data_IF_753060417771
#
_entry.id   IF_753060417771
#
_cell.length_a   1.000
_cell.length_b   1.000
_cell.length_c   1.000
_cell.angle_alpha   90.00
_cell.angle_beta   90.00
_cell.angle_gamma   90.00
#
_symmetry.space_group_name_H-M   'P 1'
#
loop_
_entity.id
_entity.type
_entity.pdbx_description
1 polymer ?
#
# COMPACT_ATOMS: atom_id res chain seq x y z
N UNK A 1 -5.76 -0.71 14.50
CA UNK A 1 -6.63 -1.57 14.01
C UNK A 1 -5.27 -2.76 14.03
N UNK A 2 -4.25 -2.46 13.20
CA UNK A 2 -3.18 -3.44 13.60
C UNK A 2 -2.99 -4.24 15.15
N UNK A 3 -2.61 -3.38 16.13
CA UNK A 3 -2.72 -4.27 17.80
C UNK A 3 -3.80 -5.50 17.52
N UNK A 4 -5.40 -4.83 17.39
CA UNK A 4 -6.54 -5.54 18.00
C UNK A 4 -6.96 -6.34 16.40
N UNK A 5 -6.94 -6.28 14.80
CA UNK A 5 -7.50 -6.76 14.57
C UNK A 5 -8.71 -6.10 13.89
N UNK A 6 -9.31 -6.23 12.49
CA UNK A 6 -10.81 -5.67 12.42
C UNK A 6 -11.70 -5.52 12.98
N UNK A 7 -12.13 -7.23 13.71
CA UNK A 7 -13.22 -7.39 14.50
C UNK A 7 -13.23 -7.02 15.67
N UNK A 8 -11.90 -7.73 16.61
CA UNK A 8 -11.62 -7.33 17.91
C UNK A 8 -11.95 -5.42 18.39
N UNK A 9 -11.56 -4.44 17.28
CA UNK A 9 -11.07 -3.20 17.13
C UNK A 9 -12.69 -2.46 17.38
N UNK A 10 -12.82 -1.64 18.12
CA UNK A 10 -14.13 -1.12 18.84
C UNK A 10 -14.10 0.60 17.86
N UNK A 11 -15.28 0.69 17.85
CA UNK A 11 -15.57 2.72 17.72
C UNK A 11 -15.15 3.27 18.58
N UNK A 12 -15.41 2.57 20.19
CA UNK A 12 -15.42 2.96 21.26
C UNK A 12 -13.80 3.35 21.82
N UNK A 13 -13.61 2.12 21.62
CA UNK A 13 -11.94 2.74 21.84
C UNK A 13 -11.24 3.01 20.96
N UNK A 14 -11.50 3.43 19.73
CA UNK A 14 -11.02 4.00 18.68
C UNK A 14 -11.18 5.60 19.24
N UNK A 15 -12.39 6.03 19.50
CA UNK A 15 -12.38 7.22 19.81
C UNK A 15 -12.05 7.50 21.40
N UNK A 16 -11.92 6.85 21.73
CA UNK A 16 -11.12 6.93 23.53
C UNK A 16 -9.51 6.95 23.40
N UNK A 17 -8.79 6.41 22.25
CA UNK A 17 -7.82 6.27 22.33
C UNK A 17 -7.58 7.87 21.14
N UNK A 18 -8.17 8.22 20.52
CA UNK A 18 -8.29 9.73 19.70
C UNK A 18 -8.36 10.65 20.63
N UNK A 19 -8.98 10.65 21.75
CA UNK A 19 -9.59 11.87 22.78
C UNK A 19 -10.53 12.73 22.23
N UNK A 20 -11.55 11.59 21.24
CA UNK A 20 -12.66 12.42 20.90
C UNK A 20 -13.69 11.65 21.40
N UNK A 21 -15.11 12.62 21.03
CA UNK A 21 -16.27 11.41 21.72
C UNK A 21 -16.92 10.11 20.36
N UNK A 22 -17.24 9.44 20.63
CA UNK A 22 -18.01 8.62 19.81
C UNK A 22 -18.37 9.27 18.67
N UNK A 23 -19.67 9.71 19.14
CA UNK A 23 -20.82 10.67 18.04
C UNK A 23 -19.68 11.61 16.74
N UNK A 24 -18.73 12.72 17.75
CA UNK A 24 -17.68 13.16 16.52
C UNK A 24 -17.10 12.13 15.47
N UNK A 25 -16.85 11.11 16.21
CA UNK A 25 -15.98 9.60 15.25
C UNK A 25 -16.99 9.39 14.39
N UNK A 26 -18.35 9.75 14.54
CA UNK A 26 -19.52 9.22 13.66
C UNK A 26 -20.11 9.94 12.70
N UNK A 27 -19.16 11.17 13.02
CA UNK A 27 -19.58 12.62 11.83
C UNK A 27 -18.22 12.43 10.47
N UNK A 28 -16.98 11.77 11.01
CA UNK A 28 -16.47 11.85 10.17
C UNK A 28 -16.73 10.45 9.41
N UNK A 29 -16.75 9.46 10.01
CA UNK A 29 -16.64 8.13 9.40
C UNK A 29 -18.20 7.39 9.55
N UNK A 30 -19.22 7.25 8.85
CA UNK A 30 -20.59 6.41 9.10
C UNK A 30 -20.37 5.19 9.54
N UNK A 31 -19.57 4.40 9.42
CA UNK A 31 -19.04 3.00 9.60
C UNK A 31 -17.41 2.61 10.51
N UNK A 32 -16.95 1.57 11.14
CA UNK A 32 -15.83 0.72 10.92
C UNK A 32 -15.24 0.60 10.34
N UNK A 33 -16.18 -0.02 8.83
CA UNK A 33 -15.91 -0.53 7.75
C UNK A 33 -14.81 0.85 6.64
N UNK A 34 -15.56 1.75 6.93
CA UNK A 34 -15.15 3.24 6.09
C UNK A 34 -13.97 3.85 7.24
N UNK A 35 -14.11 3.95 8.00
CA UNK A 35 -12.88 4.26 8.70
C UNK A 35 -11.67 3.48 8.40
N UNK A 36 -11.73 1.66 8.52
CA UNK A 36 -10.69 0.93 8.17
C UNK A 36 -10.16 0.65 6.72
N UNK A 37 -11.43 1.34 5.89
CA UNK A 37 -11.00 1.93 4.08
C UNK A 37 -9.98 2.98 4.45
N UNK A 38 -10.33 3.88 4.75
CA UNK A 38 -9.46 5.36 5.25
C UNK A 38 -8.28 5.44 5.61
N UNK A 39 -8.00 4.29 6.34
CA UNK A 39 -7.04 4.40 7.24
C UNK A 39 -5.63 3.68 5.77
N UNK A 40 -6.01 2.64 5.58
CA UNK A 40 -5.73 1.23 4.38
C UNK A 40 -5.25 2.56 3.25
N UNK A 41 -6.35 3.19 2.58
CA UNK A 41 -5.92 3.90 1.03
C UNK A 41 -5.31 5.49 2.15
N UNK A 42 -4.92 5.79 2.85
CA UNK A 42 -3.71 6.45 3.40
C UNK A 42 -2.27 5.89 3.27
N UNK A 43 -2.55 4.48 4.02
CA UNK A 43 -0.90 3.87 3.91
C UNK A 43 -0.63 3.49 2.43
N UNK A 44 -1.67 3.07 1.46
CA UNK A 44 -1.70 2.74 0.13
C UNK A 44 -0.95 3.80 -0.39
N UNK A 45 -1.83 5.05 -0.45
CA UNK A 45 -0.93 6.25 -0.57
C UNK A 45 0.38 6.73 -1.00
N UNK A 46 0.56 6.79 0.99
CA UNK A 46 1.61 6.82 1.23
C UNK A 46 3.03 6.08 0.40
N UNK A 47 2.70 4.81 0.34
CA UNK A 47 3.62 3.70 -0.20
C UNK A 47 3.78 3.96 -2.17
N UNK A 48 2.38 4.45 -2.81
CA UNK A 48 2.32 4.85 -3.96
C UNK A 48 3.14 5.85 -4.59
N UNK A 49 3.19 6.90 -3.68
CA UNK A 49 3.70 8.25 -3.46
C UNK A 49 5.31 8.29 -3.75
N UNK A 50 5.34 7.34 -2.06
CA UNK A 50 6.98 6.98 -2.31
C UNK A 50 7.82 6.27 -3.47
N UNK A 51 7.17 5.32 -3.99
CA UNK A 51 7.41 4.46 -5.21
C UNK A 51 7.79 5.52 -6.45
N UNK A 52 6.02 6.56 -6.70
CA UNK A 52 6.23 7.35 -7.83
C UNK A 52 7.62 8.66 -7.32
N UNK A 53 7.76 9.04 -6.26
CA UNK A 53 8.71 10.07 -5.79
C UNK A 53 10.10 9.51 -6.17
N UNK A 54 10.77 7.87 -5.76
CA UNK A 54 11.91 7.43 -5.96
C UNK A 54 12.03 7.04 -7.34
N UNK A 55 10.95 6.90 -8.40
CA UNK A 55 11.30 6.58 -9.55
C UNK A 55 11.67 8.21 -10.27
N UNK A 56 11.24 9.16 -10.06
CA UNK A 56 11.77 10.39 -10.56
C UNK A 56 12.56 11.14 -10.11
N UNK A 57 13.69 10.31 -9.35
CA UNK A 57 14.77 10.97 -9.11
C UNK A 57 15.88 10.69 -10.23
N UNK A 58 15.63 10.12 -11.14
CA UNK A 58 16.50 9.77 -12.57
C UNK A 58 16.12 9.34 -13.46
N UNK A 59 16.61 9.38 -14.47
CA UNK A 59 16.38 8.74 -15.54
C UNK A 59 17.19 7.48 -16.31
N UNK A 60 18.33 7.07 -15.38
CA UNK A 60 18.48 5.82 -15.51
C UNK A 60 17.79 4.75 -14.66
N UNK A 61 17.27 3.97 -15.95
CA UNK A 61 16.41 2.43 -15.48
C UNK A 61 17.02 1.88 -14.85
N UNK A 62 18.15 1.76 -14.52
CA UNK A 62 19.43 0.75 -13.44
C UNK A 62 18.92 1.61 -11.66
N UNK A 63 19.17 2.83 -11.43
CA UNK A 63 19.29 3.40 -10.92
C UNK A 63 17.06 3.78 -10.18
N UNK A 64 15.99 3.97 -11.61
CA UNK A 64 15.18 4.30 -10.83
C UNK A 64 14.71 2.77 -10.00
N UNK A 65 14.92 1.60 -10.35
CA UNK A 65 14.49 0.03 -10.27
C UNK A 65 15.04 0.14 -8.78
N UNK A 66 16.48 0.28 -8.77
CA UNK A 66 17.20 0.60 -6.88
C UNK A 66 16.06 1.37 -6.45
N UNK A 67 15.70 2.79 -6.80
CA UNK A 67 15.30 3.42 -6.43
C UNK A 67 13.82 2.92 -5.78
N UNK A 68 13.37 2.78 -6.30
CA UNK A 68 12.04 2.42 -6.23
C UNK A 68 11.72 0.92 -5.30
N UNK A 69 12.53 -0.39 -5.54
CA UNK A 69 12.87 -1.07 -4.42
C UNK A 69 13.15 -0.28 -2.79
N UNK A 70 14.33 0.13 -3.12
CA UNK A 70 14.28 0.80 -1.83
C UNK A 70 13.36 1.53 -1.03
N UNK A 71 12.59 2.27 -1.72
CA UNK A 71 11.34 2.91 -1.40
C UNK A 71 10.47 2.20 -0.48
N UNK A 72 10.03 0.66 -1.50
CA UNK A 72 9.16 0.03 -0.69
C UNK A 72 9.96 -0.55 0.59
N UNK A 73 11.54 -1.42 0.99
CA UNK A 73 12.14 -1.43 2.13
C UNK A 73 11.48 -0.25 2.83
N UNK A 74 12.13 1.10 2.58
CA UNK A 74 11.65 2.25 3.64
C UNK A 74 10.39 2.70 3.96
N UNK A 75 9.31 2.10 3.13
CA UNK A 75 8.22 1.90 3.60
C UNK A 75 7.89 0.82 4.56
N UNK A 76 8.35 -0.27 4.41
CA UNK A 76 8.23 -1.43 5.04
C UNK A 76 8.69 -1.17 6.45
N UNK A 77 10.02 -0.41 6.77
CA UNK A 77 10.70 -0.63 7.51
C UNK A 77 10.44 0.90 8.70
N UNK A 78 9.69 1.71 8.01
CA UNK A 78 9.12 2.76 8.45
C UNK A 78 7.69 3.05 8.86
N UNK A 79 6.48 2.27 7.89
CA UNK A 79 4.97 2.04 8.56
C UNK A 79 4.86 0.79 8.29
N UNK A 80 5.44 -0.20 9.74
CA UNK A 80 5.04 -1.43 10.01
C UNK A 80 3.77 -1.82 10.35
N UNK A 81 3.04 -0.77 10.46
CA UNK A 81 1.44 -1.11 10.55
C UNK A 81 0.59 -0.67 9.11
N UNK A 82 1.37 0.32 8.24
CA UNK A 82 0.61 -0.06 6.72
C UNK A 82 1.50 -1.25 6.24
N UNK A 83 2.21 -2.05 6.63
CA UNK A 83 2.73 -3.00 5.57
C UNK A 83 1.66 -4.23 5.80
N UNK A 84 1.60 -4.16 7.39
CA UNK A 84 0.34 -5.22 8.10
C UNK A 84 -0.78 -5.27 7.38
N UNK A 85 -0.72 -3.52 7.26
CA UNK A 85 -2.56 -3.47 6.93
C UNK A 85 -2.87 -3.76 5.66
N UNK A 86 -1.49 -3.70 4.65
CA UNK A 86 -1.60 -3.99 3.01
C UNK A 86 -1.49 -5.28 2.96
N UNK A 87 -0.48 -6.07 3.59
CA UNK A 87 0.03 -7.29 2.94
C UNK A 87 0.39 -8.64 3.91
N UNK A 88 -0.35 -8.16 5.17
CA UNK A 88 -1.02 -9.31 6.30
C UNK A 88 -2.02 -9.04 7.18
N UNK A 89 -2.82 -8.82 5.88
CA UNK A 89 -4.64 -8.84 6.30
C UNK A 89 -5.15 -10.08 6.51
N UNK A 90 -5.65 -9.94 7.73
CA UNK A 90 -6.41 -11.51 7.98
C UNK A 90 -7.84 -10.95 7.27
N UNK A 91 -8.09 -9.79 7.01
CA UNK A 91 -9.43 -9.37 6.67
C UNK A 91 -9.82 -9.15 4.97
N UNK A 92 -8.94 -10.13 4.10
CA UNK A 92 -9.12 -10.13 2.65
C UNK A 92 -10.48 -10.69 2.24
N UNK A 93 -11.37 -10.98 3.15
CA UNK A 93 -12.68 -11.76 3.42
C UNK A 93 -13.81 -11.22 3.16
N UNK A 94 -13.71 -9.47 3.18
CA UNK A 94 -15.02 -8.86 3.19
C UNK A 94 -14.04 -7.86 1.69
N UNK A 95 -15.01 -8.37 1.03
CA UNK A 95 -15.24 -7.95 -0.46
C UNK A 95 -14.29 -6.45 -0.77
N UNK A 96 -14.79 -5.27 -0.02
CA UNK A 96 -14.31 -4.01 -0.29
C UNK A 96 -12.54 -3.89 0.25
N UNK A 97 -12.33 -4.36 1.03
CA UNK A 97 -10.80 -4.65 1.62
C UNK A 97 -10.21 -5.24 0.44
N UNK A 98 -10.88 -6.60 -0.08
CA UNK A 98 -10.18 -6.82 -0.83
C UNK A 98 -9.36 -6.01 -2.13
N UNK A 99 -10.77 -5.63 -2.95
CA UNK A 99 -10.82 -4.69 -3.95
C UNK A 99 -9.60 -3.38 -3.51
N UNK A 100 -9.75 -2.74 -2.17
CA UNK A 100 -8.57 -1.87 -2.02
C UNK A 100 -7.29 -2.31 -1.79
N UNK A 101 -7.05 -3.05 -1.84
CA UNK A 101 -5.34 -3.73 -1.20
C UNK A 101 -5.41 -4.31 -2.96
N UNK A 102 -6.12 -4.70 -3.86
CA UNK A 102 -5.51 -4.99 -5.29
C UNK A 102 -5.72 -3.61 -6.06
N UNK A 103 -6.67 -2.41 -5.84
CA UNK A 103 -5.72 -1.25 -6.19
C UNK A 103 -4.88 -0.60 -5.88
N UNK A 104 -3.97 -1.24 -4.36
CA UNK A 104 -2.90 -0.58 -3.87
C UNK A 104 -1.80 -1.37 -4.97
N UNK A 105 -1.58 -2.80 -5.23
CA UNK A 105 -0.98 -3.55 -5.84
C UNK A 105 -1.50 -3.07 -7.60
N UNK A 106 -2.13 -2.65 -8.01
CA UNK A 106 -2.67 -2.07 -9.31
C UNK A 106 -1.75 -0.87 -9.59
N UNK A 107 -1.72 -0.01 -8.60
CA UNK A 107 -1.10 1.73 -8.35
C UNK A 107 0.22 1.52 -8.24
N UNK A 108 0.80 0.59 -7.59
CA UNK A 108 1.72 0.52 -8.10
C UNK A 108 2.82 -0.53 -9.47
N UNK A 109 2.08 -1.26 -9.82
CA UNK A 109 2.07 -1.83 -10.93
C UNK A 109 1.82 -0.73 -12.47
N UNK A 110 1.22 -0.17 -12.03
CA UNK A 110 0.91 1.09 -13.17
C UNK A 110 2.27 2.31 -12.60
N UNK A 111 2.23 2.47 -11.93
CA UNK A 111 3.81 3.68 -11.72
C UNK A 111 4.89 3.08 -12.36
N UNK A 112 5.10 1.51 -12.17
CA UNK A 112 6.49 1.15 -12.90
C UNK A 112 5.98 1.00 -14.33
N UNK A 113 5.03 0.06 -14.29
CA UNK A 113 4.47 0.46 -15.88
C UNK A 113 5.16 1.69 -16.74
N UNK A 114 4.49 2.95 -16.38
CA UNK A 114 3.80 4.10 -17.15
C UNK A 114 5.81 4.28 -17.87
N UNK A 115 6.77 4.33 -16.66
CA UNK A 115 7.93 4.58 -16.68
C UNK A 115 8.90 3.46 -17.64
N UNK A 116 8.39 2.03 -17.44
CA UNK A 116 9.10 1.45 -18.69
C UNK A 116 8.84 1.55 -19.96
N UNK A 117 7.61 1.92 -19.78
CA UNK A 117 6.96 1.88 -21.38
C UNK A 117 7.38 2.90 -21.87
N UNK A 118 7.54 3.87 -21.37
CA UNK A 118 8.38 5.31 -21.49
C UNK A 118 9.19 5.33 -22.43
N UNK A 119 10.53 4.47 -21.35
CA UNK A 119 12.06 4.81 -21.40
C UNK A 119 12.60 3.46 -22.38
N UNK A 120 11.92 2.38 -22.01
CA UNK A 120 12.47 1.04 -22.52
C UNK A 120 12.40 0.97 -24.09
N UNK A 121 11.29 1.46 -24.91
CA UNK A 121 10.74 1.36 -25.93
C UNK A 121 10.59 -0.51 -26.38
N UNK A 122 9.67 -1.21 -25.08
CA UNK A 122 9.34 -2.20 -25.14
C UNK A 122 7.40 -1.88 -25.56
N UNK A 123 7.04 -3.22 -26.02
CA UNK A 123 5.73 -3.31 -25.86
C UNK A 123 4.74 -3.54 -24.88
N UNK A 124 3.58 -2.75 -24.88
CA UNK A 124 2.96 -2.58 -23.82
C UNK A 124 2.56 -3.82 -22.62
N UNK A 125 2.38 -4.97 -24.03
CA UNK A 125 1.71 -5.87 -22.80
C UNK A 125 3.40 -6.48 -22.17
N UNK A 126 4.62 -6.53 -22.88
CA UNK A 126 5.82 -6.93 -21.94
C UNK A 126 6.23 -6.00 -21.08
N UNK A 127 5.89 -4.34 -21.30
CA UNK A 127 6.39 -3.65 -20.47
C UNK A 127 5.33 -4.03 -18.96
N UNK A 128 4.04 -4.47 -19.00
CA UNK A 128 3.31 -4.63 -17.61
C UNK A 128 3.59 -5.73 -17.53
N UNK A 129 4.35 -6.75 -18.02
CA UNK A 129 4.49 -8.13 -17.64
C UNK A 129 5.67 -8.36 -16.29
N UNK A 130 6.69 -6.92 -17.37
CA UNK A 130 7.83 -7.00 -15.97
C UNK A 130 7.71 -5.86 -15.23
N UNK A 131 6.55 -5.04 -15.25
CA UNK A 131 5.92 -4.25 -13.88
C UNK A 131 5.30 -5.15 -13.13
N UNK A 132 4.51 -5.74 -13.16
CA UNK A 132 4.09 -7.15 -12.36
C UNK A 132 5.15 -7.67 -11.89
N UNK A 133 6.35 -8.67 -12.64
CA UNK A 133 7.04 -9.30 -12.12
C UNK A 133 7.94 -8.60 -10.92
N UNK A 134 7.93 -7.24 -11.01
CA UNK A 134 9.02 -6.58 -10.36
C UNK A 134 8.31 -6.19 -8.80
N UNK A 135 6.66 -5.96 -9.37
CA UNK A 135 6.19 -5.63 -7.82
C UNK A 135 5.83 -7.14 -7.09
N UNK A 136 5.69 -8.06 -7.75
CA UNK A 136 5.28 -9.07 -6.76
C UNK A 136 6.61 -9.67 -6.17
N UNK A 137 8.13 -10.12 -7.18
CA UNK A 137 9.37 -10.15 -6.92
C UNK A 137 9.59 -9.06 -5.64
N UNK A 138 9.20 -7.95 -5.39
CA UNK A 138 9.67 -6.84 -4.11
C UNK A 138 8.57 -7.24 -2.81
N UNK A 139 7.12 -7.23 -3.11
CA UNK A 139 6.47 -7.83 -1.75
C UNK A 139 6.61 -8.93 -1.36
N UNK A 140 7.23 -10.41 -2.24
CA UNK A 140 7.42 -11.34 -1.91
C UNK A 140 8.82 -11.23 -0.83
N UNK A 141 9.80 -10.66 -1.29
CA UNK A 141 11.12 -10.74 -0.96
C UNK A 141 11.27 -9.59 0.54
N UNK A 142 10.07 -8.86 0.11
CA UNK A 142 9.79 -8.27 1.88
C UNK A 142 8.91 -9.18 2.56
N UNK A 143 8.19 -9.89 1.79
CA UNK A 143 7.08 -11.02 3.16
C UNK A 143 8.51 -12.32 3.87
N UNK A 144 9.47 -12.56 2.87
CA UNK A 144 10.76 -13.30 3.46
C UNK A 144 10.93 -12.72 4.62
N UNK A 145 11.51 -11.63 4.19
CA UNK A 145 12.41 -10.73 5.45
C UNK A 145 12.46 -10.74 6.17
N UNK A 146 10.35 -10.28 6.63
CA UNK A 146 10.05 -9.41 7.99
C UNK A 146 9.83 -11.24 8.57
N UNK A 147 9.44 -12.21 7.82
CA UNK A 147 9.55 -13.50 8.36
C UNK A 147 10.54 -14.43 9.15
#
# INVERSE_FOLDING_TARGET
>A
FVDRGYHAAGMDEIADRAGVSKPVLYQHFSSKVELYLAVLQKHVDNLVSGVRQALRTTTDNRQRVRAAVQAFFDFIEHDSQGYRLIFENDYVTEPQVAAQVKVATESCTDAVFDLISHDSGLEPHRARMIAVGLVSVSVDSARYWLN
#
